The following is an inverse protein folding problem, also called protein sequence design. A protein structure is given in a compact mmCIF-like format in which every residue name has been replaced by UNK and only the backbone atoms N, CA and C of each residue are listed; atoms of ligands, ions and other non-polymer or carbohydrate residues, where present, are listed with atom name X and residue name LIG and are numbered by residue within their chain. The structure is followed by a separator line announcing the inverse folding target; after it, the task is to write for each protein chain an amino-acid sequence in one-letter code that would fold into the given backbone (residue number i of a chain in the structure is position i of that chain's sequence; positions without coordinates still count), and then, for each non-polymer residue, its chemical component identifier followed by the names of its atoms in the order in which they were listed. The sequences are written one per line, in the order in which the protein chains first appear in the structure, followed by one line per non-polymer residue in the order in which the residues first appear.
data_IF_413699237898
#
_entry.id   IF_413699237898
#
_cell.length_a   1.000
_cell.length_b   1.000
_cell.length_c   1.000
_cell.angle_alpha   90.00
_cell.angle_beta   90.00
_cell.angle_gamma   90.00
#
_symmetry.space_group_name_H-M   'P 1'
#
loop_
_entity.id
_entity.type
_entity.pdbx_description
1 polymer ?
#
# COMPACT_ATOMS: atom_id res chain seq x y z
N UNK A 1 -22.64 -10.34 1.92
CA UNK A 1 -21.98 -11.62 2.65
C UNK A 1 -22.72 -11.50 3.81
N UNK A 2 -22.97 -12.40 4.49
CA UNK A 2 -23.64 -12.69 5.40
C UNK A 2 -23.38 -12.05 6.74
N UNK A 3 -23.76 -11.75 7.86
CA UNK A 3 -23.60 -10.99 9.41
C UNK A 3 -22.71 -12.08 9.61
N UNK A 4 -22.95 -13.03 9.89
CA UNK A 4 -22.37 -14.45 10.53
C UNK A 4 -21.26 -14.86 9.95
N UNK A 5 -21.05 -15.06 8.42
CA UNK A 5 -19.62 -14.91 8.02
C UNK A 5 -18.93 -13.98 8.61
N UNK A 6 -19.05 -12.54 8.23
CA UNK A 6 -18.13 -11.87 8.83
C UNK A 6 -17.71 -11.88 10.45
N UNK A 7 -18.54 -12.23 11.41
CA UNK A 7 -18.63 -11.90 12.35
C UNK A 7 -17.04 -13.08 12.83
N UNK A 8 -17.28 -14.31 12.29
CA UNK A 8 -16.72 -15.55 11.57
C UNK A 8 -15.03 -15.60 11.67
N UNK A 9 -14.68 -14.00 10.17
CA UNK A 9 -13.84 -13.62 10.10
C UNK A 9 -13.26 -12.85 10.87
N UNK A 10 -13.70 -12.06 11.56
CA UNK A 10 -13.40 -11.19 12.69
C UNK A 10 -13.01 -12.32 13.90
N UNK A 11 -13.57 -13.16 14.24
CA UNK A 11 -12.91 -14.22 15.71
C UNK A 11 -11.67 -14.47 14.73
N UNK A 12 -11.89 -14.74 14.06
CA UNK A 12 -10.63 -15.74 13.13
C UNK A 12 -8.83 -14.58 13.31
N UNK A 13 -9.53 -13.38 13.16
CA UNK A 13 -8.53 -12.88 12.56
C UNK A 13 -8.09 -11.77 14.25
N UNK A 14 -8.69 -11.81 15.72
CA UNK A 14 -8.85 -11.37 16.65
C UNK A 14 -7.34 -12.04 17.06
N UNK A 15 -8.04 -13.50 17.22
CA UNK A 15 -7.58 -14.60 17.76
C UNK A 15 -6.01 -14.80 16.96
N UNK A 16 -5.61 -14.28 15.61
CA UNK A 16 -4.78 -14.43 14.87
C UNK A 16 -3.65 -13.43 15.59
N UNK A 17 -3.72 -12.35 15.64
CA UNK A 17 -3.39 -11.45 16.39
C UNK A 17 -2.91 -11.50 17.52
N UNK A 18 -3.84 -11.60 18.32
CA UNK A 18 -3.18 -12.45 19.52
C UNK A 18 -1.86 -13.58 19.62
N UNK A 19 -1.98 -14.70 18.78
CA UNK A 19 -1.38 -15.82 18.81
C UNK A 19 0.13 -15.13 18.21
N UNK A 20 -0.61 -14.21 17.35
CA UNK A 20 1.13 -13.57 16.68
C UNK A 20 2.24 -12.89 17.74
N UNK A 21 1.16 -12.40 18.20
CA UNK A 21 1.87 -11.17 18.96
C UNK A 21 2.41 -11.89 20.61
N UNK A 22 1.41 -13.03 20.79
CA UNK A 22 1.98 -13.42 22.56
C UNK A 22 3.07 -14.80 22.14
N UNK A 23 3.54 -15.34 20.82
CA UNK A 23 3.77 -15.94 20.10
C UNK A 23 5.80 -15.71 20.36
N UNK A 24 6.65 -16.31 21.16
CA UNK A 24 7.68 -16.53 21.63
C UNK A 24 9.16 -16.19 20.56
N UNK A 25 8.53 -17.17 19.94
CA UNK A 25 10.01 -17.35 18.75
C UNK A 25 9.19 -16.33 17.43
N UNK A 26 9.31 -15.04 16.92
CA UNK A 26 8.89 -14.17 15.94
C UNK A 26 8.91 -14.83 14.88
N UNK A 27 9.93 -15.61 14.59
CA UNK A 27 10.33 -16.33 13.37
C UNK A 27 9.31 -17.30 12.75
N UNK A 28 8.82 -17.97 14.11
CA UNK A 28 7.88 -19.13 13.20
C UNK A 28 6.62 -18.75 13.30
N UNK A 29 5.95 -18.87 12.18
CA UNK A 29 4.40 -18.41 11.42
C UNK A 29 3.77 -19.34 12.43
N UNK A 30 2.59 -18.41 12.58
CA UNK A 30 1.57 -19.58 13.40
C UNK A 30 0.64 -19.78 11.88
N UNK A 31 0.70 -21.79 12.10
CA UNK A 31 0.07 -22.28 11.53
C UNK A 31 -1.09 -22.55 11.62
N UNK A 32 -2.13 -22.85 10.57
CA UNK A 32 -3.81 -22.98 10.59
C UNK A 32 -4.21 -23.79 12.04
N UNK A 33 -3.74 -25.12 11.92
CA UNK A 33 -4.57 -25.90 12.91
C UNK A 33 -4.05 -25.30 14.29
N UNK A 34 -2.88 -24.75 14.70
CA UNK A 34 -2.77 -23.78 15.90
C UNK A 34 -3.75 -22.76 16.22
N UNK A 35 -4.04 -22.32 14.98
CA UNK A 35 -5.21 -21.14 14.95
C UNK A 35 -6.89 -21.19 15.04
N UNK A 36 -6.91 -22.64 14.49
CA UNK A 36 -8.42 -23.03 14.78
C UNK A 36 -8.46 -23.85 15.81
N UNK A 37 -7.48 -24.62 16.32
CA UNK A 37 -7.57 -25.36 17.78
C UNK A 37 -8.02 -24.47 19.05
N UNK A 38 -7.23 -22.93 19.24
CA UNK A 38 -7.35 -21.86 19.90
C UNK A 38 -8.86 -21.21 20.06
N UNK A 39 -9.52 -21.32 18.55
CA UNK A 39 -10.47 -20.63 18.59
C UNK A 39 -11.62 -21.70 18.13
N UNK A 40 -11.36 -22.83 18.59
CA UNK A 40 -13.06 -24.34 18.22
C UNK A 40 -13.21 -24.42 17.38
N UNK A 41 -12.84 -24.02 16.32
CA UNK A 41 -13.55 -24.54 14.88
C UNK A 41 -13.08 -25.68 14.14
N UNK A 42 -13.36 -26.00 13.20
CA UNK A 42 -12.45 -26.69 12.10
C UNK A 42 -11.91 -26.08 11.29
N UNK A 43 -10.81 -27.02 10.77
CA UNK A 43 -10.37 -26.25 9.38
C UNK A 43 -10.92 -26.15 8.25
N UNK A 44 -12.19 -26.77 8.03
CA UNK A 44 -12.83 -26.24 6.61
C UNK A 44 -13.37 -25.33 7.10
N UNK A 45 -13.99 -24.39 8.35
CA UNK A 45 -14.18 -23.33 8.64
C UNK A 45 -13.29 -22.19 8.47
N UNK A 46 -11.97 -22.51 8.50
CA UNK A 46 -11.43 -21.81 8.18
C UNK A 46 -11.08 -21.50 6.60
N UNK A 47 -10.68 -22.60 6.17
CA UNK A 47 -10.69 -22.47 4.65
C UNK A 47 -11.83 -22.08 3.76
N UNK A 48 -13.09 -21.91 3.87
CA UNK A 48 -13.95 -20.88 4.02
C UNK A 48 -13.90 -19.36 3.59
N UNK A 49 -13.21 -19.30 4.40
CA UNK A 49 -13.18 -17.86 4.63
C UNK A 49 -11.66 -17.43 4.05
N UNK A 50 -10.28 -18.18 4.34
CA UNK A 50 -9.33 -17.78 3.98
C UNK A 50 -8.39 -18.74 3.63
N UNK A 51 -7.75 -18.71 2.14
CA UNK A 51 -6.76 -19.54 1.59
C UNK A 51 -5.49 -20.09 2.33
N UNK A 52 -4.91 -19.13 3.27
CA UNK A 52 -4.07 -19.41 4.22
C UNK A 52 -3.85 -18.44 5.16
N UNK A 53 -3.11 -18.21 6.05
CA UNK A 53 -2.40 -17.56 6.76
C UNK A 53 -1.81 -16.15 6.44
N UNK A 54 -1.16 -16.10 4.95
CA UNK A 54 -0.97 -14.74 4.65
C UNK A 54 -2.19 -14.04 3.96
N UNK A 55 -3.06 -15.01 3.35
CA UNK A 55 -4.34 -14.03 3.17
C UNK A 55 -5.08 -13.91 4.61
N UNK A 56 -5.19 -14.17 5.27
CA UNK A 56 -5.90 -13.72 6.75
C UNK A 56 -5.21 -12.36 6.88
N UNK A 57 -3.43 -12.33 6.84
CA UNK A 57 -2.52 -11.11 7.13
C UNK A 57 -3.55 -9.64 6.60
N UNK A 58 -3.09 -10.26 5.02
CA UNK A 58 -3.81 -9.42 3.89
C UNK A 58 -5.68 -8.68 4.32
N UNK A 59 -6.58 -9.55 4.69
CA UNK A 59 -7.85 -9.64 5.18
C UNK A 59 -7.98 -8.12 6.25
N UNK A 60 -6.87 -9.19 7.23
CA UNK A 60 -6.80 -7.90 8.83
C UNK A 60 -6.79 -6.45 8.04
N UNK A 61 -5.55 -6.37 7.10
CA UNK A 61 -5.18 -5.05 6.70
C UNK A 61 -6.24 -4.38 5.72
N UNK A 62 -6.26 -5.42 5.16
CA UNK A 62 -7.96 -4.64 4.11
C UNK A 62 -8.90 -4.01 5.18
N UNK A 63 -9.52 -4.79 5.87
CA UNK A 63 -10.45 -5.05 6.31
C UNK A 63 -10.61 -3.51 7.23
N UNK A 64 -9.36 -3.48 8.06
CA UNK A 64 -8.86 -2.28 9.07
C UNK A 64 -9.01 -1.17 8.00
N UNK A 65 -7.96 -1.40 6.85
CA UNK A 65 -8.31 0.04 6.37
C UNK A 65 -9.31 0.33 5.29
N UNK A 66 -10.26 -0.53 5.38
CA UNK A 66 -11.57 -0.31 4.64
C UNK A 66 -13.02 0.45 5.54
N UNK A 67 -12.61 0.38 6.72
CA UNK A 67 -13.15 0.48 7.88
C UNK A 67 -12.86 1.93 8.19
N UNK A 68 -11.34 2.24 8.08
CA UNK A 68 -11.22 3.90 8.37
C UNK A 68 -11.45 4.80 6.89
N UNK A 69 -11.30 4.36 6.03
CA UNK A 69 -11.58 4.41 4.69
C UNK A 69 -13.20 5.36 4.75
N UNK A 70 -14.08 4.23 5.23
CA UNK A 70 -15.44 4.51 5.11
C UNK A 70 -16.07 5.73 5.93
N UNK A 71 -15.44 5.93 7.11
CA UNK A 71 -15.33 6.96 8.23
C UNK A 71 -16.18 8.49 7.27
N UNK A 72 -16.82 9.12 7.77
CA UNK A 72 -17.39 9.99 7.55
C UNK A 72 -16.21 11.16 7.43
N UNK A 73 -14.79 11.57 7.75
CA UNK A 73 -13.51 12.50 7.39
C UNK A 73 -13.23 12.18 6.06
N UNK A 74 -13.32 10.81 5.33
CA UNK A 74 -13.17 10.52 3.59
C UNK A 74 -14.50 10.91 2.76
N UNK A 75 -15.57 11.51 3.61
CA UNK A 75 -16.97 11.44 2.79
C UNK A 75 -16.94 12.25 1.15
N UNK A 76 -15.54 13.67 1.85
CA UNK A 76 -15.00 14.41 0.51
C UNK A 76 -14.06 13.67 -0.22
N UNK A 77 -13.44 12.35 -0.41
CA UNK A 77 -11.97 12.26 -0.99
C UNK A 77 -13.26 10.91 -2.08
N UNK A 78 -12.33 10.82 -3.11
CA UNK A 78 -12.51 9.84 -4.19
C UNK A 78 -12.03 8.45 -3.53
N UNK A 79 -12.75 7.37 -3.16
CA UNK A 79 -12.52 5.79 -2.92
C UNK A 79 -12.17 5.09 -3.93
N UNK A 80 -10.88 4.95 -4.16
CA UNK A 80 -10.22 3.72 -4.82
C UNK A 80 -10.19 2.81 -4.55
N UNK A 81 -10.38 2.01 -5.86
CA UNK A 81 -9.66 0.32 -5.86
C UNK A 81 -8.54 -0.37 -6.71
N UNK A 82 -8.54 -1.28 -6.27
CA UNK A 82 -6.93 -1.30 -7.51
C UNK A 82 -7.78 -2.08 -8.21
N UNK A 83 -6.99 -1.46 -9.39
CA UNK A 83 -7.13 -2.33 -10.77
C UNK A 83 -7.50 -3.65 -10.75
N UNK A 84 -8.46 -4.03 -11.78
CA UNK A 84 -8.88 -5.51 -11.96
C UNK A 84 -7.75 -6.53 -12.03
N UNK A 85 -6.94 -5.82 -12.91
CA UNK A 85 -5.17 -6.31 -13.09
C UNK A 85 -4.95 -7.13 -11.71
N UNK A 86 -5.13 -7.17 -10.50
CA UNK A 86 -4.59 -7.61 -9.48
C UNK A 86 -4.86 -8.69 -9.25
N UNK A 87 -5.91 -8.97 -9.57
CA UNK A 87 -6.87 -10.42 -9.29
C UNK A 87 -7.37 -10.48 -7.97
N UNK A 88 -7.01 -8.77 -7.31
CA UNK A 88 -7.91 -9.67 -5.66
C UNK A 88 -9.06 -9.52 -5.17
N UNK A 89 -9.39 -10.57 -4.36
CA UNK A 89 -10.39 -10.96 -4.08
C UNK A 89 -10.99 -10.12 -2.38
N UNK A 90 -10.55 -9.30 -2.34
CA UNK A 90 -11.12 -8.28 -1.63
C UNK A 90 -11.63 -7.16 -2.33
N UNK A 91 -11.92 -6.77 -2.95
CA UNK A 91 -12.43 -5.59 -4.05
C UNK A 91 -13.55 -5.25 -3.65
N UNK A 92 -14.17 -5.40 -2.54
CA UNK A 92 -15.30 -5.02 -1.72
C UNK A 92 -14.81 -4.10 -0.60
N UNK A 93 -13.74 -4.19 0.02
CA UNK A 93 -12.49 -3.16 0.06
C UNK A 93 -12.11 -2.23 -0.13
N UNK A 94 -12.62 -0.87 0.33
CA UNK A 94 -11.67 0.37 -0.59
C UNK A 94 -10.61 0.15 0.35
N UNK A 95 -9.39 0.15 -0.63
CA UNK A 95 -7.96 0.21 -0.18
C UNK A 95 -7.35 1.43 0.05
N UNK A 96 -7.55 2.67 -1.11
CA UNK A 96 -7.21 3.66 -1.58
C UNK A 96 -7.99 4.82 -1.24
N UNK A 97 -7.95 6.22 -1.24
CA UNK A 97 -8.63 7.77 -1.35
C UNK A 97 -7.82 8.39 -2.05
N UNK A 98 -8.03 9.33 -3.06
CA UNK A 98 -7.49 10.24 -3.44
C UNK A 98 -8.42 11.75 -3.18
N UNK A 99 -7.26 12.27 -2.73
CA UNK A 99 -8.06 14.07 -1.90
C UNK A 99 -6.88 15.14 -3.13
N UNK A 100 -8.02 15.69 -4.01
CA UNK A 100 -7.89 16.55 -5.23
C UNK A 100 -7.46 17.51 -4.64
N UNK A 101 -6.41 18.47 -5.14
CA UNK A 101 -5.94 19.84 -4.64
C UNK A 101 -6.91 20.71 -5.55
N UNK A 102 -6.56 22.07 -5.07
CA UNK A 102 -7.55 23.11 -5.35
C UNK A 102 -6.80 23.19 -7.24
N UNK A 103 -6.25 22.88 -7.95
CA UNK A 103 -5.36 22.72 -9.12
C UNK A 103 -5.93 21.32 -9.74
N UNK A 104 -6.10 21.21 -11.01
CA UNK A 104 -5.70 20.64 -11.74
C UNK A 104 -4.39 19.72 -11.86
N UNK A 105 -4.46 18.47 -12.07
CA UNK A 105 -3.57 17.28 -10.95
C UNK A 105 -2.91 17.90 -9.55
N UNK A 106 -3.60 18.41 -9.29
CA UNK A 106 -3.36 18.64 -7.79
C UNK A 106 -3.47 17.56 -6.96
N UNK A 107 -2.48 16.83 -6.19
CA UNK A 107 -3.20 15.52 -4.97
C UNK A 107 -2.54 15.78 -4.10
N UNK A 108 -3.19 15.75 -2.78
CA UNK A 108 -3.01 15.58 -1.24
C UNK A 108 -3.27 14.84 -0.61
N UNK A 109 -2.22 13.19 -0.87
CA UNK A 109 -2.16 12.39 -0.08
C UNK A 109 -1.88 11.99 1.33
N UNK A 110 -1.77 13.12 1.70
CA UNK A 110 -1.24 13.08 3.25
C UNK A 110 -2.34 12.90 4.17
N UNK A 111 -3.74 13.25 4.33
CA UNK A 111 -4.83 12.59 4.99
C UNK A 111 -5.18 11.17 4.90
N UNK A 112 -4.55 10.02 3.27
CA UNK A 112 -4.53 8.67 3.21
C UNK A 112 -3.70 8.19 3.80
N UNK A 113 -2.22 8.44 3.71
CA UNK A 113 -1.45 7.73 4.44
C UNK A 113 -0.83 8.04 6.01
N UNK A 114 -1.46 9.10 6.58
CA UNK A 114 -1.91 9.04 7.94
C UNK A 114 -2.94 8.18 8.62
N UNK A 115 -4.02 7.88 7.59
CA UNK A 115 -4.70 6.77 8.29
C UNK A 115 -4.04 5.74 7.65
N UNK A 116 -3.34 5.24 7.09
CA UNK A 116 -2.93 4.06 6.85
C UNK A 116 -2.04 3.46 7.87
N UNK A 117 -0.96 4.45 8.37
CA UNK A 117 0.30 4.92 9.13
C UNK A 117 -0.96 4.41 10.61
N UNK A 118 -2.25 5.15 11.13
CA UNK A 118 -2.58 4.87 11.87
C UNK A 118 -3.18 3.46 12.11
N UNK A 119 -3.69 2.97 11.13
CA UNK A 119 -3.88 1.67 11.36
C UNK A 119 -3.09 0.76 11.78
N UNK A 120 -1.90 0.70 11.30
CA UNK A 120 -0.35 -0.02 11.20
C UNK A 120 -0.11 0.11 12.37
N UNK A 121 -0.26 1.83 13.32
CA UNK A 121 0.31 1.97 14.58
C UNK A 121 -0.52 1.56 15.75
N UNK A 122 -1.98 1.57 15.49
CA UNK A 122 -2.51 0.84 16.38
C UNK A 122 -2.62 -0.79 16.92
N UNK A 123 -2.10 -1.20 15.95
CA UNK A 123 -1.55 -3.05 16.16
C UNK A 123 0.07 -2.97 15.54
N UNK A 124 0.58 -1.97 16.62
CA UNK A 124 2.22 -1.85 15.92
C UNK A 124 2.92 -3.14 16.49
N UNK A 125 2.76 -3.61 18.00
CA UNK A 125 3.43 -4.62 18.10
C UNK A 125 2.87 -6.33 17.29
N UNK A 126 1.88 -6.35 16.22
CA UNK A 126 1.37 -7.36 15.41
C UNK A 126 2.30 -6.83 14.47
N UNK A 127 1.94 -5.79 13.62
CA UNK A 127 2.90 -5.44 12.33
C UNK A 127 4.23 -5.19 12.43
N UNK A 128 5.00 -5.04 13.57
CA UNK A 128 6.31 -4.93 13.66
C UNK A 128 6.68 -6.96 13.71
N UNK A 129 5.61 -7.97 14.05
CA UNK A 129 6.05 -9.47 13.51
C UNK A 129 6.08 -9.71 11.98
N UNK A 130 4.83 -8.89 11.63
CA UNK A 130 4.55 -9.30 10.17
C UNK A 130 5.60 -8.67 9.54
N UNK A 131 5.82 -7.50 9.56
CA UNK A 131 7.07 -6.69 8.51
C UNK A 131 8.56 -6.83 9.11
N UNK A 132 8.48 -7.92 10.15
CA UNK A 132 9.56 -8.05 10.82
C UNK A 132 10.55 -8.89 10.26
N UNK A 133 9.21 -9.92 9.42
CA UNK A 133 10.23 -11.80 9.43
C UNK A 133 9.96 -11.75 8.80
N UNK A 134 10.80 -12.79 7.73
CA UNK A 134 10.67 -13.45 6.38
C UNK A 134 9.25 -14.31 6.22
N UNK A 135 8.78 -14.87 7.51
CA UNK A 135 7.42 -15.59 7.12
C UNK A 135 6.47 -15.21 6.16
N UNK A 136 6.24 -14.07 6.40
CA UNK A 136 5.09 -12.97 6.22
C UNK A 136 5.85 -11.84 5.08
N UNK A 137 6.68 -12.20 4.11
CA UNK A 137 7.16 -11.44 3.48
C UNK A 137 6.09 -11.16 2.24
N UNK A 138 5.15 -12.32 1.74
CA UNK A 138 4.12 -12.08 1.07
C UNK A 138 3.24 -11.18 0.95
N UNK A 139 3.06 -10.91 2.09
CA UNK A 139 2.42 -9.27 2.52
C UNK A 139 3.05 -8.09 2.48
N UNK A 140 3.98 -8.25 2.36
CA UNK A 140 4.97 -7.21 1.79
C UNK A 140 4.89 -7.14 0.28
N UNK A 141 5.29 -7.93 -0.35
CA UNK A 141 4.75 -8.01 -1.61
C UNK A 141 3.40 -7.61 -2.26
N UNK A 142 2.61 -8.00 -1.42
CA UNK A 142 1.11 -8.04 -1.70
C UNK A 142 0.77 -6.50 -1.87
N UNK A 143 1.29 -5.52 -0.72
CA UNK A 143 0.89 -4.68 -0.44
C UNK A 143 1.98 -3.62 -1.11
N UNK A 144 2.46 -3.49 -1.98
CA UNK A 144 3.69 -3.32 -2.50
C UNK A 144 2.83 -3.31 -4.11
N UNK A 145 2.91 -4.67 -4.68
CA UNK A 145 1.79 -4.58 -5.63
C UNK A 145 0.51 -4.15 -5.97
N UNK A 146 -0.55 -4.42 -4.70
CA UNK A 146 -1.67 -3.09 -4.65
C UNK A 146 -1.28 -1.94 -4.92
N UNK A 147 -0.23 -1.54 -4.15
CA UNK A 147 0.26 0.07 -4.70
C UNK A 147 0.69 0.80 -6.30
N UNK A 148 0.80 -0.24 -6.70
CA UNK A 148 1.55 0.18 -8.25
C UNK A 148 0.71 0.62 -9.27
N UNK A 149 -0.40 0.06 -9.11
CA UNK A 149 -1.81 0.75 -10.25
C UNK A 149 -2.04 2.02 -9.62
N UNK A 150 -2.23 1.69 -8.51
CA UNK A 150 -2.70 3.22 -7.53
C UNK A 150 -1.75 4.32 -8.08
N UNK A 151 -0.50 4.27 -7.53
CA UNK A 151 0.55 5.29 -8.18
C UNK A 151 0.51 5.68 -9.51
N UNK A 152 0.32 4.64 -10.41
CA UNK A 152 -0.29 4.67 -11.92
C UNK A 152 -0.59 5.70 -12.65
N UNK A 153 -2.08 5.38 -11.90
CA UNK A 153 -3.22 6.31 -12.13
C UNK A 153 -3.00 7.83 -11.12
N UNK A 154 -2.23 7.99 -10.05
CA UNK A 154 -1.78 9.10 -8.90
C UNK A 154 -1.00 9.73 -10.59
N UNK A 155 -0.19 9.67 -10.88
CA UNK A 155 1.22 10.16 -12.19
C UNK A 155 0.11 10.46 -12.99
N UNK A 156 -0.62 9.49 -13.88
CA UNK A 156 -1.70 10.32 -15.09
C UNK A 156 -2.62 11.35 -14.39
N UNK A 157 -3.17 11.63 -13.54
CA UNK A 157 -3.76 12.71 -13.12
C UNK A 157 -2.73 13.84 -12.90
N UNK A 158 -1.58 13.64 -12.44
CA UNK A 158 -0.80 14.44 -11.79
C UNK A 158 0.05 15.18 -13.31
N UNK A 159 0.10 14.43 -14.75
CA UNK A 159 0.49 14.62 -15.73
C UNK A 159 -0.58 15.76 -16.30
N UNK A 160 -1.72 15.58 -16.08
CA UNK A 160 -2.58 16.70 -16.91
C UNK A 160 -2.92 15.93 -18.21
N UNK A 161 -3.70 17.21 -19.24
CA UNK A 161 -3.86 16.95 -20.16
C UNK A 161 -2.56 17.62 -21.18
N UNK A 162 -2.58 16.91 -22.39
CA UNK A 162 -0.99 17.23 -23.25
C UNK A 162 0.46 16.75 -22.33
N UNK A 163 0.51 16.18 -21.13
CA UNK A 163 1.90 15.58 -20.73
C UNK A 163 1.88 14.26 -21.11
N UNK A 164 2.73 13.54 -21.27
CA UNK A 164 3.03 12.00 -21.86
C UNK A 164 4.04 11.60 -21.49
N UNK A 165 4.85 10.48 -20.56
CA UNK A 165 5.60 9.51 -20.71
C UNK A 165 5.34 8.61 -21.41
N UNK A 166 6.35 7.81 -21.62
CA UNK A 166 6.97 6.43 -22.09
C UNK A 166 6.22 5.50 -21.30
N UNK A 167 5.43 5.14 -21.64
CA UNK A 167 4.77 3.34 -21.09
C UNK A 167 6.10 3.07 -19.35
N UNK A 168 7.39 2.85 -19.87
CA UNK A 168 8.93 2.62 -18.86
C UNK A 168 8.95 3.35 -17.86
N UNK A 169 9.07 4.32 -18.55
CA UNK A 169 9.31 5.67 -17.23
C UNK A 169 7.60 5.87 -16.46
N UNK A 170 6.58 5.35 -16.91
CA UNK A 170 5.21 5.44 -16.08
C UNK A 170 5.70 4.44 -15.05
N UNK A 171 5.53 2.99 -16.00
CA UNK A 171 5.86 1.86 -14.79
C UNK A 171 6.84 2.34 -14.03
N UNK A 172 8.18 3.00 -14.35
CA UNK A 172 9.36 2.93 -13.21
C UNK A 172 9.09 3.75 -12.05
N UNK A 173 8.02 5.28 -12.23
CA UNK A 173 8.29 5.75 -11.74
C UNK A 173 6.61 5.61 -9.96
N UNK A 174 5.88 4.55 -10.79
CA UNK A 174 5.12 4.03 -9.93
C UNK A 174 5.91 3.28 -8.88
N UNK A 175 6.32 1.99 -9.57
CA UNK A 175 7.08 1.12 -9.04
C UNK A 175 8.18 1.32 -8.08
N UNK A 176 8.77 2.42 -8.34
CA UNK A 176 9.73 2.93 -7.37
C UNK A 176 9.14 4.04 -6.04
N UNK A 177 8.49 4.69 -6.18
CA UNK A 177 7.37 5.26 -5.52
C UNK A 177 6.51 4.32 -4.57
N UNK A 178 5.81 3.44 -5.33
CA UNK A 178 5.19 2.58 -4.48
C UNK A 178 6.61 1.75 -3.06
N UNK A 179 7.06 1.03 -3.66
CA UNK A 179 8.23 0.09 -3.00
C UNK A 179 9.26 0.45 -2.24
N UNK A 180 9.15 2.31 -2.62
CA UNK A 180 10.09 3.45 -1.32
C UNK A 180 8.94 3.36 -0.15
N UNK A 181 7.84 3.78 -0.72
CA UNK A 181 6.67 4.13 0.53
C UNK A 181 6.82 2.44 1.34
N UNK A 182 6.77 1.76 0.92
CA UNK A 182 5.85 0.29 1.71
C UNK A 182 8.34 0.00 2.23
N UNK A 183 8.87 0.48 1.86
CA UNK A 183 9.88 0.20 1.76
C UNK A 183 10.57 0.84 3.81
N UNK A 184 10.19 1.98 3.56
CA UNK A 184 10.20 3.18 4.49
C UNK A 184 9.37 2.49 5.81
N UNK A 185 7.81 2.20 5.71
CA UNK A 185 6.96 1.72 6.32
C UNK A 185 7.81 0.32 7.45
N UNK A 186 8.58 -0.55 6.31
CA UNK A 186 8.75 -1.90 7.00
C UNK A 186 10.04 -1.44 7.54
N UNK A 187 10.72 -0.15 7.30
CA UNK A 187 12.03 0.32 8.55
C UNK A 187 11.52 0.74 9.41
N UNK A 188 10.61 1.31 9.69
CA UNK A 188 10.30 1.55 11.10
C UNK A 188 9.68 0.45 11.92
N UNK A 189 9.40 -0.55 11.27
CA UNK A 189 8.76 -1.69 11.78
C UNK A 189 9.92 -2.53 12.63
N UNK A 190 10.57 -3.22 11.21
CA UNK A 190 11.76 -4.10 11.36
C UNK A 190 12.80 -3.64 11.72
N UNK A 191 13.09 -2.75 12.10
CA UNK A 191 14.61 -2.02 11.68
C UNK A 191 14.71 -1.39 13.22
N UNK A 192 13.91 -0.16 13.21
CA UNK A 192 14.19 0.77 14.18
C UNK A 192 13.16 0.49 15.34
N UNK A 193 12.35 -0.65 15.63
CA UNK A 193 11.36 -1.28 16.38
C UNK A 193 10.67 0.15 16.84
N UNK A 194 9.96 0.76 16.38
CA UNK A 194 9.28 2.22 17.00
C UNK A 194 7.96 2.32 15.84
N UNK A 195 6.80 2.73 16.69
CA UNK A 195 5.58 2.97 15.55
C UNK A 195 6.41 3.95 14.69
N UNK A 196 5.38 4.56 13.51
CA UNK A 196 5.59 5.48 12.56
C UNK A 196 5.40 6.58 13.41
N UNK A 197 6.24 7.58 13.46
CA UNK A 197 5.81 8.91 13.85
C UNK A 197 4.75 9.91 13.49
N UNK A 198 3.74 10.05 14.20
CA UNK A 198 2.84 10.97 13.81
C UNK A 198 3.64 12.25 13.27
N UNK A 199 3.90 13.20 13.96
CA UNK A 199 4.84 14.20 13.51
C UNK A 199 5.44 13.97 12.01
N UNK A 200 6.16 12.71 11.60
CA UNK A 200 7.14 12.55 10.33
C UNK A 200 5.86 12.16 8.98
N UNK A 201 4.66 12.32 9.44
CA UNK A 201 3.89 11.29 8.16
C UNK A 201 3.90 12.56 7.31
N UNK A 202 3.25 14.01 7.99
CA UNK A 202 3.00 15.40 6.88
C UNK A 202 4.20 15.78 5.60
N UNK A 203 5.29 15.27 6.42
CA UNK A 203 6.31 15.79 5.00
C UNK A 203 6.63 14.53 4.07
N UNK A 204 6.89 13.31 4.86
CA UNK A 204 7.13 12.17 4.52
C UNK A 204 6.10 11.10 3.24
N UNK A 205 4.56 11.52 3.87
CA UNK A 205 3.85 10.57 2.91
C UNK A 205 3.29 11.62 1.53
N UNK A 206 3.09 12.98 2.44
CA UNK A 206 3.26 14.14 0.99
C UNK A 206 4.54 14.11 -0.18
N UNK A 207 5.45 13.92 0.76
CA UNK A 207 6.66 13.78 -0.07
C UNK A 207 7.03 12.96 -1.76
N UNK A 208 6.19 11.62 -1.23
CA UNK A 208 5.93 10.82 -2.34
C UNK A 208 5.12 11.89 -3.68
N UNK A 209 4.30 12.44 -3.35
CA UNK A 209 3.27 12.55 -4.15
C UNK A 209 4.09 14.05 -4.67
N UNK A 210 4.49 14.83 -3.87
CA UNK A 210 5.24 15.85 -4.14
C UNK A 210 6.65 15.67 -5.26
N UNK A 211 7.11 14.63 -4.36
CA UNK A 211 8.64 14.56 -5.36
C UNK A 211 8.04 13.62 -7.15
N UNK A 212 6.91 13.32 -7.03
CA UNK A 212 6.53 12.86 -8.28
C UNK A 212 6.44 13.83 -9.37
N UNK A 213 5.87 15.14 -8.71
CA UNK A 213 5.18 16.32 -9.16
C UNK A 213 6.37 17.24 -9.54
N UNK A 214 7.58 17.55 -8.95
CA UNK A 214 8.63 17.81 -9.09
C UNK A 214 9.14 17.08 -10.03
N UNK A 215 9.30 15.71 -10.33
CA UNK A 215 9.96 14.89 -10.66
C UNK A 215 9.46 15.17 -12.40
N UNK A 216 8.34 15.28 -12.09
CA UNK A 216 7.12 15.55 -13.58
C UNK A 216 7.45 16.93 -14.13
N UNK A 217 7.61 17.89 -12.85
CA UNK A 217 7.74 19.55 -13.69
C UNK A 217 8.88 19.60 -14.10
N UNK A 218 10.13 18.84 -13.41
CA UNK A 218 11.13 19.22 -14.18
C UNK A 218 11.83 18.24 -16.07
N UNK A 219 11.02 17.50 -15.91
CA UNK A 219 11.14 17.00 -17.09
C UNK A 219 9.78 17.63 -18.11
N UNK A 220 9.38 18.22 -17.83
CA UNK A 220 8.55 19.34 -18.64
C UNK A 220 8.83 20.27 -18.69
N UNK A 221 9.40 21.14 -17.47
CA UNK A 221 9.32 22.32 -17.69
C UNK A 221 10.93 22.99 -17.60
N UNK A 222 11.70 21.78 -17.65
CA UNK A 222 13.04 22.44 -17.22
C UNK A 222 13.57 23.55 -18.11
N UNK A 223 14.89 24.69 -18.22
CA UNK A 223 15.03 25.42 -18.51
C UNK A 223 15.24 25.48 -20.21
N UNK A 224 15.85 24.53 -20.89
CA UNK A 224 15.76 23.94 -22.12
C UNK A 224 14.32 23.47 -22.89
N UNK A 225 13.18 23.26 -21.95
CA UNK A 225 12.01 22.51 -22.59
C UNK A 225 12.08 20.77 -22.55
N UNK A 226 11.11 20.49 -23.04
CA UNK A 226 11.16 18.35 -23.04
C UNK A 226 11.90 18.58 -23.98
N UNK A 227 12.22 18.46 -25.03
CA UNK A 227 13.11 18.47 -26.12
C UNK A 227 14.50 17.76 -25.54
N UNK A 228 15.04 18.20 -24.96
CA UNK A 228 16.39 17.78 -24.60
C UNK A 228 16.39 16.47 -23.83
N UNK A 229 15.67 16.12 -23.02
CA UNK A 229 15.64 15.28 -22.01
C UNK A 229 15.33 13.63 -23.38
N UNK A 230 14.25 14.13 -23.74
CA UNK A 230 13.93 13.40 -24.70
C UNK A 230 15.26 12.52 -26.29
N UNK A 231 15.34 13.64 -26.51
CA UNK A 231 16.32 14.33 -27.30
C UNK A 231 17.60 13.36 -26.80
N UNK A 232 18.37 13.48 -26.01
CA UNK A 232 18.95 13.10 -25.26
C UNK A 232 18.84 11.47 -25.33
N UNK A 233 17.99 10.50 -24.84
CA UNK A 233 17.62 9.78 -24.61
C UNK A 233 18.01 9.19 -25.73
N UNK A 234 17.49 9.59 -26.95
CA UNK A 234 16.68 9.14 -28.67
C UNK A 234 18.64 9.21 -29.15
N UNK A 235 19.31 10.23 -28.96
CA UNK A 235 20.35 10.23 -29.30
C UNK A 235 21.81 8.90 -28.84
N UNK A 236 21.54 8.57 -27.00
CA UNK A 236 21.72 7.61 -27.22
C UNK A 236 21.69 6.09 -27.56
N UNK A 237 20.67 6.17 -28.00
CA UNK A 237 19.77 5.36 -28.23
C UNK A 237 20.66 4.90 -30.45
N UNK A 238 20.44 5.44 -30.33
CA UNK A 238 21.18 5.94 -31.79
C UNK A 238 22.46 5.86 -32.56
N UNK A 239 23.39 5.33 -31.44
CA UNK A 239 24.82 4.69 -31.80
C UNK A 239 25.63 6.09 -32.65
N UNK A 240 25.35 7.01 -32.00
CA UNK A 240 26.43 8.23 -33.10
C UNK A 240 27.38 8.25 -31.93
N UNK A 241 29.01 7.98 -32.28
CA UNK A 241 29.89 8.18 -31.27
C UNK A 241 29.99 9.71 -31.82
N UNK A 242 30.54 10.70 -30.81
CA UNK A 242 31.16 11.96 -30.84
C UNK A 242 32.36 12.44 -31.71
#
# INVERSE_FOLDING_TARGET
MGKASEMTKQSIADCFIELVVAQPDPRRRIDVTTLVKKIEIDRKTFYNHFDNTTDLVIWIFRARLAEKLRDRKFYQAELDYPAEELHDKYTDLPCYARFYGRREGELNQGPFFRTVCGVLNEQSEYYRRIFGFACYIDFLRYVELLFIPLFKTDIQIMLGKGRKLSASTHEFLAEYHATGLWGRVRLYFSYLNQSIPDQDLDPVWNYAHTAIRLTLDAMFEGPEGNATFHAQLAQKRCGRPL
#
